data_IF_571174225964
#
_entry.id   IF_571174225964
#
_cell.length_a   1.000
_cell.length_b   1.000
_cell.length_c   1.000
_cell.angle_alpha   90.00
_cell.angle_beta   90.00
_cell.angle_gamma   90.00
#
_symmetry.space_group_name_H-M   'P 1'
#
loop_
_entity.id
_entity.type
_entity.pdbx_description
1 polymer ?
#
# COMPACT_ATOMS: atom_id res chain seq x y z
N UNK A 1 5.60 27.81 -20.42
CA UNK A 1 4.75 27.40 -19.34
C UNK A 1 4.97 27.68 -18.36
N UNK A 2 6.52 28.12 -17.93
CA UNK A 2 7.26 28.10 -16.38
C UNK A 2 6.44 29.79 -16.23
N UNK A 3 6.23 30.75 -17.22
CA UNK A 3 6.18 32.38 -17.38
C UNK A 3 4.99 32.66 -16.65
N UNK A 4 3.60 31.79 -16.68
CA UNK A 4 2.12 31.60 -17.00
C UNK A 4 1.67 31.32 -15.50
N UNK A 5 2.48 30.76 -15.14
CA UNK A 5 1.68 30.20 -13.75
C UNK A 5 2.97 29.80 -12.66
N UNK A 6 2.66 29.66 -11.77
CA UNK A 6 3.62 29.71 -10.10
C UNK A 6 3.71 28.13 -10.09
N UNK A 7 4.63 27.73 -11.19
CA UNK A 7 4.97 26.41 -11.69
C UNK A 7 6.01 25.85 -10.86
N UNK A 8 6.40 24.67 -9.81
CA UNK A 8 7.52 24.74 -9.64
C UNK A 8 7.66 23.05 -10.20
N UNK A 9 8.94 22.97 -10.71
CA UNK A 9 9.17 21.41 -11.65
C UNK A 9 9.52 20.57 -10.35
N UNK A 10 9.01 19.76 -10.11
CA UNK A 10 9.72 18.44 -9.22
C UNK A 10 10.50 17.18 -10.42
N UNK A 11 11.17 16.38 -9.50
CA UNK A 11 11.63 15.50 -9.92
C UNK A 11 11.26 14.18 -10.03
N UNK A 12 11.33 13.31 -10.99
CA UNK A 12 10.37 11.87 -10.66
C UNK A 12 10.37 11.30 -9.54
N UNK A 13 11.65 11.44 -8.70
CA UNK A 13 12.01 10.91 -6.98
C UNK A 13 10.92 11.47 -6.36
N UNK A 14 11.20 12.86 -6.40
CA UNK A 14 10.33 13.55 -5.42
C UNK A 14 8.62 13.39 -5.42
N UNK A 15 8.12 13.14 -6.60
CA UNK A 15 7.11 12.84 -7.20
C UNK A 15 6.47 11.77 -6.60
N UNK A 16 7.43 10.64 -6.70
CA UNK A 16 7.10 9.41 -6.31
C UNK A 16 6.96 9.03 -4.66
N UNK A 17 8.30 10.12 -4.18
CA UNK A 17 8.35 9.77 -3.10
C UNK A 17 7.01 10.44 -2.26
N UNK A 18 6.38 11.90 -2.99
CA UNK A 18 5.27 12.26 -2.26
C UNK A 18 3.91 11.06 -2.83
N UNK A 19 3.31 10.60 -3.70
CA UNK A 19 2.71 9.24 -3.76
C UNK A 19 2.86 8.30 -2.68
N UNK A 20 3.71 7.83 -2.44
CA UNK A 20 3.86 6.63 -1.08
C UNK A 20 3.98 7.77 -0.12
N UNK A 21 4.13 8.98 0.32
CA UNK A 21 3.64 9.59 1.63
C UNK A 21 2.00 9.74 1.38
N UNK A 22 1.24 10.32 0.37
CA UNK A 22 -0.04 10.14 0.54
C UNK A 22 -0.54 8.89 0.54
N UNK A 23 -0.30 8.20 0.09
CA UNK A 23 -0.64 6.36 0.27
C UNK A 23 -1.31 6.09 -1.16
N UNK A 24 -0.68 6.41 -2.37
CA UNK A 24 -0.63 6.13 -3.50
C UNK A 24 -0.17 5.11 -4.22
N UNK A 25 -0.35 3.84 -4.38
CA UNK A 25 0.49 2.86 -4.67
C UNK A 25 0.98 3.10 -5.98
N UNK A 26 1.68 2.76 -6.58
CA UNK A 26 2.74 2.77 -8.30
C UNK A 26 3.10 1.60 -8.52
N UNK A 27 2.39 1.40 -9.68
CA UNK A 27 2.75 -0.09 -11.05
C UNK A 27 4.42 -0.08 -10.38
N UNK A 28 4.27 -1.23 -10.48
CA UNK A 28 6.08 -1.83 -10.66
C UNK A 28 6.77 -1.24 -9.34
N UNK A 29 6.67 -0.81 -8.06
CA UNK A 29 6.90 -0.64 -6.94
C UNK A 29 5.90 -1.16 -6.06
N UNK A 30 5.12 -0.86 -5.41
CA UNK A 30 4.15 -0.97 -4.73
C UNK A 30 3.10 -2.60 -5.01
N UNK A 31 2.90 -2.66 -6.32
CA UNK A 31 2.22 -3.84 -7.22
C UNK A 31 2.44 -4.62 -8.46
N UNK A 32 2.61 -5.33 -9.27
CA UNK A 32 2.61 -5.35 -10.75
C UNK A 32 2.32 -6.19 -11.01
N UNK A 33 2.26 -6.97 -12.26
CA UNK A 33 1.33 -7.60 -13.01
C UNK A 33 1.09 -9.22 -12.74
N UNK A 34 1.53 -9.32 -11.35
CA UNK A 34 1.29 -10.77 -10.79
C UNK A 34 0.10 -10.97 -9.80
N UNK A 35 0.03 -9.39 -9.70
CA UNK A 35 -1.20 -8.81 -8.38
C UNK A 35 -2.83 -8.57 -9.37
N UNK A 36 -3.69 -9.13 -8.63
CA UNK A 36 -5.03 -8.61 -8.63
C UNK A 36 -5.25 -6.99 -8.77
N UNK A 37 -6.34 -6.49 -9.42
CA UNK A 37 -6.64 -4.66 -8.88
C UNK A 37 -6.83 -4.42 -7.29
N UNK A 38 -7.76 -6.03 -6.87
CA UNK A 38 -8.24 -5.96 -5.32
C UNK A 38 -7.15 -5.76 -4.23
N UNK A 39 -6.12 -6.64 -4.92
CA UNK A 39 -4.93 -6.45 -3.76
C UNK A 39 -4.37 -5.46 -3.84
N UNK A 40 -4.13 -4.27 -5.00
CA UNK A 40 -3.79 -3.31 -4.82
C UNK A 40 -4.69 -2.15 -4.75
N UNK A 41 -5.81 -2.28 -4.02
CA UNK A 41 -6.55 -1.37 -3.77
C UNK A 41 -7.02 -1.19 -4.45
N UNK A 42 -7.42 -1.35 -5.87
CA UNK A 42 -7.93 -0.69 -6.70
C UNK A 42 -9.36 -1.33 -7.43
N UNK A 43 -9.90 -1.50 -6.37
CA UNK A 43 -11.41 -2.16 -6.33
C UNK A 43 -12.61 -1.40 -6.73
N UNK A 44 -12.31 -0.18 -6.82
CA UNK A 44 -12.80 0.81 -7.03
C UNK A 44 -12.84 1.24 -8.35
N UNK A 45 -11.68 1.23 -9.05
CA UNK A 45 -11.39 1.21 -10.17
C UNK A 45 -11.43 0.54 -11.21
N UNK A 46 -12.59 -1.09 -11.19
CA UNK A 46 -13.04 -2.10 -11.72
C UNK A 46 -14.68 -1.92 -12.40
N UNK A 47 -14.86 -1.98 -13.18
CA UNK A 47 -16.18 -1.79 -13.76
C UNK A 47 -17.11 -3.50 -13.97
N UNK A 48 -17.59 -3.65 -13.36
CA UNK A 48 -18.65 -5.44 -13.69
C UNK A 48 -19.96 -4.63 -14.67
N UNK A 49 -20.31 -3.58 -14.92
CA UNK A 49 -21.39 -3.38 -15.42
C UNK A 49 -20.92 -3.25 -16.83
N UNK A 50 -19.64 -3.28 -17.45
CA UNK A 50 -19.46 -3.63 -18.72
C UNK A 50 -19.25 -4.56 -19.34
N UNK A 51 -19.10 -4.66 -20.93
CA UNK A 51 -18.90 -6.00 -21.80
C UNK A 51 -17.80 -6.84 -20.96
N UNK A 52 -17.97 -7.95 -21.44
CA UNK A 52 -16.86 -8.78 -21.50
C UNK A 52 -15.47 -8.88 -21.56
N UNK A 53 -14.10 -8.97 -20.73
CA UNK A 53 -12.77 -8.38 -21.08
C UNK A 53 -11.95 -9.66 -20.50
N UNK A 54 -10.59 -9.81 -20.83
CA UNK A 54 -9.95 -10.51 -20.49
C UNK A 54 -9.82 -10.35 -18.94
N UNK A 55 -9.67 -11.60 -18.16
CA UNK A 55 -9.45 -11.99 -16.96
C UNK A 55 -10.77 -11.10 -15.69
N UNK A 56 -11.82 -11.13 -16.28
CA UNK A 56 -12.91 -10.60 -15.78
C UNK A 56 -13.46 -11.79 -14.38
N UNK A 57 -13.49 -12.98 -15.25
CA UNK A 57 -13.94 -13.84 -14.37
C UNK A 57 -13.46 -14.25 -12.80
N UNK A 58 -11.84 -14.10 -12.53
CA UNK A 58 -11.30 -14.38 -11.35
C UNK A 58 -11.80 -13.16 -11.16
N UNK A 59 -11.32 -12.39 -11.39
CA UNK A 59 -12.20 -10.29 -10.43
C UNK A 59 -13.28 -10.43 -10.22
N UNK A 60 -14.25 -11.18 -10.58
CA UNK A 60 -16.07 -11.33 -10.86
C UNK A 60 -16.51 -12.47 -8.81
N UNK A 61 -15.22 -13.42 -9.58
CA UNK A 61 -14.95 -14.18 -8.50
C UNK A 61 -14.82 -13.90 -6.87
N UNK A 62 -13.85 -13.26 -6.93
CA UNK A 62 -13.43 -12.65 -5.92
C UNK A 62 -14.31 -11.25 -5.16
N UNK A 63 -14.97 -10.71 -6.14
CA UNK A 63 -16.35 -9.36 -5.99
C UNK A 63 -17.64 -10.07 -5.15
N UNK A 64 -17.86 -11.37 -5.76
CA UNK A 64 -19.15 -11.61 -5.42
C UNK A 64 -18.70 -13.12 -4.47
N UNK A 65 -17.75 -13.83 -4.25
CA UNK A 65 -17.58 -14.68 -3.27
C UNK A 65 -16.31 -14.90 -2.50
N UNK A 66 -15.60 -13.74 -2.56
CA UNK A 66 -14.71 -13.92 -1.77
C UNK A 66 -13.81 -12.54 -1.43
N UNK A 67 -12.45 -12.77 -1.06
CA UNK A 67 -11.35 -11.56 -0.51
C UNK A 67 -10.47 -11.17 -1.58
N UNK A 68 -9.78 -10.50 -1.40
CA UNK A 68 -8.05 -10.84 -2.15
C UNK A 68 -7.67 -11.61 -0.90
N UNK A 69 -6.12 -12.36 -1.40
CA UNK A 69 -5.56 -12.56 -0.24
C UNK A 69 -4.54 -12.01 0.67
N UNK A 70 -4.31 -11.03 -0.25
CA UNK A 70 -3.41 -9.74 -0.02
C UNK A 70 -4.33 -8.45 0.31
N UNK A 71 -3.39 -7.45 0.59
CA UNK A 71 -3.91 -6.29 0.25
C UNK A 71 -2.78 -4.85 0.70
N UNK A 72 -2.74 -4.32 -0.36
CA UNK A 72 -1.85 -2.78 0.16
C UNK A 72 -2.17 -2.00 1.06
N UNK A 73 -1.76 -1.31 2.24
CA UNK A 73 -1.84 -0.80 2.90
C UNK A 73 -1.05 0.53 2.94
N UNK A 74 -1.77 1.48 3.99
CA UNK A 74 -0.94 2.41 4.52
C UNK A 74 -0.12 2.22 5.66
N UNK A 75 0.97 2.28 5.74
CA UNK A 75 1.55 1.83 7.07
C UNK A 75 2.44 2.95 7.77
N UNK A 76 2.21 3.08 9.25
CA UNK A 76 3.21 4.34 9.44
C UNK A 76 4.06 3.53 10.88
N UNK A 77 5.08 3.53 10.84
CA UNK A 77 6.30 3.35 12.12
C UNK A 77 6.80 4.61 12.65
N UNK A 78 7.19 4.22 13.89
CA UNK A 78 7.61 4.96 14.48
C UNK A 78 9.12 6.04 13.93
N UNK A 79 9.49 7.13 14.40
CA UNK A 79 10.50 7.90 13.72
C UNK A 79 11.88 6.96 13.31
N UNK A 80 12.26 6.83 14.90
CA UNK A 80 13.61 5.77 15.46
C UNK A 80 13.49 4.70 14.64
N UNK A 81 12.65 3.85 13.84
CA UNK A 81 12.66 2.77 13.58
C UNK A 81 13.62 2.41 12.33
N UNK A 82 14.87 1.97 12.16
CA UNK A 82 15.05 1.16 11.39
C UNK A 82 14.62 0.56 10.02
N UNK A 83 13.53 0.99 8.78
CA UNK A 83 13.04 0.23 7.98
C UNK A 83 13.62 0.81 6.59
N UNK A 84 13.31 -0.18 5.67
CA UNK A 84 13.44 -0.04 3.85
C UNK A 84 12.86 -1.03 3.04
N UNK A 85 12.28 -0.48 2.02
CA UNK A 85 11.65 -1.34 1.46
C UNK A 85 11.91 -2.95 1.14
N UNK A 86 11.24 -3.98 1.24
CA UNK A 86 11.42 -5.57 1.12
C UNK A 86 11.50 -5.63 3.03
N UNK A 87 11.48 -4.88 3.90
CA UNK A 87 11.37 -5.31 5.29
C UNK A 87 10.04 -6.22 5.32
N UNK A 88 10.52 -7.48 5.69
CA UNK A 88 9.11 -7.82 6.44
C UNK A 88 8.46 -8.03 7.73
N UNK A 89 7.17 -7.70 7.40
CA UNK A 89 6.02 -7.56 8.46
C UNK A 89 5.62 -8.94 9.46
N UNK A 90 5.43 -8.77 10.43
CA UNK A 90 4.79 -10.01 11.33
C UNK A 90 3.95 -9.44 12.10
N UNK A 91 2.69 -10.83 12.37
CA UNK A 91 2.01 -10.31 13.06
C UNK A 91 1.81 -11.77 14.02
N UNK A 92 1.80 -11.78 15.30
CA UNK A 92 1.80 -13.07 16.29
C UNK A 92 2.83 -14.31 16.30
N UNK A 93 3.81 -13.41 16.19
CA UNK A 93 4.84 -14.98 15.12
C UNK A 93 5.14 -15.34 14.05
N UNK A 94 3.87 -14.75 13.03
CA UNK A 94 4.10 -14.99 11.70
C UNK A 94 4.39 -13.99 10.75
N UNK A 95 4.57 -14.32 9.80
CA UNK A 95 4.84 -13.47 8.35
C UNK A 95 3.54 -12.95 8.10
N UNK A 96 3.56 -11.86 7.90
CA UNK A 96 2.19 -10.55 7.42
C UNK A 96 2.54 -10.42 6.77
N UNK A 97 3.26 -9.79 5.88
CA UNK A 97 3.61 -9.47 4.48
C UNK A 97 5.03 -8.73 4.59
N UNK A 98 4.98 -7.78 3.55
CA UNK A 98 6.29 -6.78 3.18
C UNK A 98 6.19 -4.98 3.05
N UNK A 99 6.70 -4.48 3.51
CA UNK A 99 6.66 -3.23 3.24
C UNK A 99 7.66 -2.71 2.19
N UNK A 100 6.71 -2.22 0.79
CA UNK A 100 6.96 -2.09 -0.67
C UNK A 100 7.84 -0.79 -1.12
N UNK A 101 7.13 0.35 -0.21
CA UNK A 101 7.62 1.79 -0.72
C UNK A 101 7.67 2.60 1.20
N UNK A 102 8.63 3.17 0.84
CA UNK A 102 8.77 4.50 2.28
C UNK A 102 9.37 5.53 1.93
N UNK A 103 8.57 6.64 2.38
CA UNK A 103 8.51 8.06 1.60
C UNK A 103 9.72 8.53 3.11
N UNK A 104 10.79 8.86 2.24
CA UNK A 104 11.56 10.02 3.30
C UNK A 104 10.81 11.55 3.76
N UNK A 105 9.25 11.51 3.60
CA UNK A 105 9.15 13.15 3.68
C UNK A 105 8.51 12.24 5.13
N UNK A 106 8.81 12.94 6.13
CA UNK A 106 8.65 12.24 7.75
C UNK A 106 7.48 13.68 7.88
N UNK A 107 6.63 13.13 9.13
CA UNK A 107 6.47 14.33 9.94
C UNK A 107 7.54 14.51 11.10
N UNK A 108 7.05 15.00 12.26
CA UNK A 108 7.80 15.16 13.37
C UNK A 108 8.45 13.67 14.47
N UNK A 109 7.58 12.97 14.27
CA UNK A 109 7.45 11.78 14.97
C UNK A 109 6.52 10.15 13.86
N UNK A 110 7.01 10.43 12.74
CA UNK A 110 6.31 9.30 12.55
C UNK A 110 7.00 9.19 10.64
N UNK A 111 7.34 7.83 9.87
CA UNK A 111 8.05 7.58 9.29
C UNK A 111 6.41 7.18 7.96
N UNK A 112 5.88 7.24 7.25
CA UNK A 112 4.96 6.60 6.25
C UNK A 112 5.59 5.92 4.97
N UNK A 113 4.93 4.95 4.70
CA UNK A 113 5.25 3.69 3.58
C UNK A 113 3.97 3.19 2.98
N UNK A 114 3.93 1.88 2.05
CA UNK A 114 3.10 1.08 1.58
C UNK A 114 3.69 -0.37 1.81
N UNK A 115 2.67 -1.01 2.47
CA UNK A 115 3.06 -2.44 2.17
C UNK A 115 1.84 -3.44 1.82
N UNK A 116 2.43 -4.70 1.34
CA UNK A 116 1.59 -5.62 0.70
C UNK A 116 1.43 -6.60 2.26
N UNK A 117 0.18 -6.42 2.69
CA UNK A 117 -0.14 -7.70 3.85
C UNK A 117 -1.68 -8.57 3.93
N UNK A 118 -1.36 -9.61 4.12
CA UNK A 118 -2.64 -10.84 4.50
C UNK A 118 -3.82 -10.18 4.67
N UNK A 119 -4.92 -10.00 3.70
CA UNK A 119 -5.80 -9.46 3.56
C UNK A 119 -6.96 -9.66 5.07
N UNK A 120 -6.74 -11.01 5.68
CA UNK A 120 -7.13 -10.99 7.30
C UNK A 120 -6.64 -10.07 8.14
N UNK A 121 -5.75 -10.05 8.21
CA UNK A 121 -4.80 -9.00 9.31
C UNK A 121 -5.82 -7.31 9.25
N UNK A 122 -5.74 -7.10 8.53
CA UNK A 122 -6.08 -6.07 8.27
C UNK A 122 -7.52 -5.95 8.59
N UNK A 123 -8.63 -6.94 8.10
CA UNK A 123 -9.80 -6.69 8.77
C UNK A 123 -9.78 -6.92 10.31
N UNK A 124 -8.92 -7.40 10.65
CA UNK A 124 -8.96 -7.96 12.45
C UNK A 124 -8.60 -6.85 13.20
N UNK A 125 -7.68 -5.30 12.22
CA UNK A 125 -6.87 -4.71 12.84
C UNK A 125 -5.66 -5.25 13.42
N UNK A 126 -5.09 -6.18 13.51
CA UNK A 126 -4.25 -6.94 13.72
C UNK A 126 -2.93 -6.03 13.92
N UNK A 127 -2.33 -5.82 15.13
CA UNK A 127 -1.03 -5.00 15.03
C UNK A 127 0.44 -5.74 14.10
N UNK A 128 1.28 -4.73 13.61
CA UNK A 128 2.28 -5.44 12.91
C UNK A 128 3.46 -5.19 13.82
N UNK A 129 4.56 -6.13 13.27
CA UNK A 129 5.76 -5.67 13.94
C UNK A 129 7.40 -6.27 13.12
N UNK A 130 8.29 -5.41 13.27
CA UNK A 130 9.35 -5.92 12.33
C UNK A 130 10.03 -7.46 12.27
N UNK A 131 9.78 -7.83 13.65
CA UNK A 131 10.69 -8.93 14.06
C UNK A 131 9.53 -9.88 15.15
N UNK A 132 9.39 -11.13 14.73
CA UNK A 132 8.78 -12.12 15.54
C UNK A 132 8.62 -11.72 16.57
N UNK A 133 9.04 -11.15 17.58
CA UNK A 133 8.94 -10.82 19.17
C UNK A 133 9.26 -9.67 19.72
N UNK A 134 8.95 -8.73 17.90
CA UNK A 134 9.56 -6.96 18.57
C UNK A 134 8.35 -6.00 19.27
N UNK A 135 8.60 -5.13 19.93
CA UNK A 135 7.34 -4.43 20.84
C UNK A 135 7.17 -2.97 20.17
N UNK A 136 7.69 -3.08 18.36
CA UNK A 136 7.56 -1.90 17.62
C UNK A 136 6.38 -2.45 17.11
N UNK A 137 5.34 -1.31 17.62
CA UNK A 137 3.76 -1.05 16.98
C UNK A 137 3.73 -0.66 15.40
N UNK A 138 2.78 -1.58 14.64
CA UNK A 138 3.06 -0.73 12.98
C UNK A 138 1.68 -0.05 12.83
N UNK A 139 1.23 0.58 12.97
CA UNK A 139 -0.04 1.40 12.37
C UNK A 139 -0.41 1.15 10.60
N UNK A 140 -1.26 0.20 10.62
CA UNK A 140 -2.31 -0.07 9.25
C UNK A 140 -3.39 1.10 9.23
N UNK A 141 -3.30 1.21 7.96
CA UNK A 141 -4.63 1.87 7.55
C UNK A 141 -5.22 1.60 5.80
N UNK A 142 -6.37 1.72 5.83
CA UNK A 142 -6.68 1.40 4.08
C UNK A 142 -6.28 2.89 3.38
N UNK A 143 -5.55 2.10 1.88
CA UNK A 143 -5.10 3.29 1.09
C UNK A 143 -6.60 3.77 0.72
N UNK A 144 -6.69 5.68 1.12
CA UNK A 144 -8.00 5.59 0.41
C UNK A 144 -7.57 6.32 -0.51
N UNK A 145 -7.89 6.40 -1.80
CA UNK A 145 -8.15 7.37 -3.30
C UNK A 145 -8.95 8.81 -2.87
N UNK A 146 -8.77 9.77 -1.99
CA UNK A 146 -9.75 10.85 -2.13
C UNK A 146 -9.07 11.43 -3.63
N UNK A 147 -9.27 12.04 -4.53
CA UNK A 147 -9.47 12.67 -5.97
C UNK A 147 -10.42 13.60 -4.76
#
# INVERSE_FOLDING_TARGET
LKDEADLDLVGHEAFSDLLTYLGYPQFDVDYGKGNFPQEASLGDHISFNKGCYVGQEPHARMYHRGHPNWVLVRLTFPKDVDVKPGTELYAEGESAGTLTSLSSIHDEEVKKGIGMIRHQLFLSGTVLNLKENSTILIRQEALTYQI
#
